data_IF_371241717866
#
_entry.id   IF_371241717866
#
_cell.length_a   1.000
_cell.length_b   1.000
_cell.length_c   1.000
_cell.angle_alpha   90.00
_cell.angle_beta   90.00
_cell.angle_gamma   90.00
#
_symmetry.space_group_name_H-M   'P 1'
#
loop_
_entity.id
_entity.type
_entity.pdbx_description
1 polymer ?
#
# COMPACT_ATOMS: atom_id res chain seq x y z
N UNK A 1 3.33 -5.13 24.89
CA UNK A 1 3.75 -6.40 25.00
C UNK A 1 4.00 -6.86 23.85
N UNK A 2 5.25 -7.13 22.96
CA UNK A 2 5.38 -6.70 21.28
C UNK A 2 6.29 -8.16 20.98
N UNK A 3 6.10 -9.15 22.29
CA UNK A 3 7.23 -10.07 21.62
C UNK A 3 7.23 -11.56 21.27
N UNK A 4 5.98 -11.79 20.55
CA UNK A 4 5.47 -12.88 20.01
C UNK A 4 4.73 -12.71 18.89
N UNK A 5 5.20 -12.41 17.22
CA UNK A 5 4.79 -12.33 16.03
C UNK A 5 5.86 -12.46 15.05
N UNK A 6 6.86 -13.56 15.34
CA UNK A 6 8.29 -13.97 14.64
C UNK A 6 8.06 -15.36 14.75
N UNK A 7 7.23 -16.05 13.95
CA UNK A 7 7.32 -17.52 13.49
C UNK A 7 6.30 -17.68 12.27
N UNK A 8 6.32 -17.63 11.19
CA UNK A 8 6.43 -18.44 10.28
C UNK A 8 7.13 -17.69 8.24
N UNK A 9 8.18 -18.26 8.03
CA UNK A 9 8.53 -17.82 7.00
C UNK A 9 10.09 -18.47 6.66
N UNK A 10 10.00 -19.48 6.75
CA UNK A 10 11.17 -20.19 6.62
C UNK A 10 10.79 -20.88 5.33
N UNK A 11 10.71 -20.81 3.74
CA UNK A 11 11.62 -21.63 2.55
C UNK A 11 12.62 -20.98 2.01
N UNK A 12 13.63 -22.08 1.89
CA UNK A 12 14.90 -20.78 0.81
C UNK A 12 14.20 -20.44 -0.17
N UNK A 13 13.94 -19.51 -1.10
CA UNK A 13 14.21 -18.50 -2.01
C UNK A 13 15.33 -19.25 -2.87
N UNK A 14 14.74 -20.10 -4.07
CA UNK A 14 16.12 -20.39 -4.93
C UNK A 14 16.95 -19.37 -5.55
N UNK A 15 17.73 -19.17 -6.21
CA UNK A 15 18.13 -18.17 -7.23
C UNK A 15 18.18 -18.08 -8.23
N UNK A 16 17.18 -17.28 -8.68
CA UNK A 16 16.23 -16.48 -10.11
C UNK A 16 17.06 -16.27 -10.78
N UNK A 17 17.27 -16.79 -12.18
CA UNK A 17 18.36 -16.81 -12.92
C UNK A 17 18.17 -15.51 -13.59
N UNK A 18 17.72 -14.01 -13.30
CA UNK A 18 17.56 -12.33 -13.49
C UNK A 18 19.19 -11.86 -13.48
N UNK A 19 19.88 -12.63 -12.45
CA UNK A 19 20.97 -11.81 -11.96
C UNK A 19 22.08 -11.32 -13.49
N UNK A 20 21.52 -11.67 -14.15
CA UNK A 20 23.11 -11.09 -15.34
C UNK A 20 22.55 -9.94 -15.92
N UNK A 21 22.01 -9.32 -15.72
CA UNK A 21 21.99 -7.97 -16.39
C UNK A 21 22.54 -6.61 -15.33
N UNK A 22 23.21 -6.40 -14.33
CA UNK A 22 23.93 -5.66 -13.75
C UNK A 22 25.34 -5.70 -13.29
N UNK A 23 26.57 -4.64 -13.33
CA UNK A 23 27.77 -4.91 -13.36
C UNK A 23 27.59 -4.99 -12.00
N UNK A 24 28.51 -6.38 -11.64
CA UNK A 24 29.48 -6.71 -10.59
C UNK A 24 29.10 -5.43 -9.82
N UNK A 25 30.53 -4.47 -10.10
CA UNK A 25 31.01 -3.25 -9.81
C UNK A 25 29.75 -2.18 -8.98
N UNK A 26 28.68 -2.11 -9.67
CA UNK A 26 27.84 -0.93 -9.31
C UNK A 26 26.97 -1.97 -8.35
N UNK A 27 26.65 -3.08 -7.64
CA UNK A 27 25.85 -3.98 -7.19
C UNK A 27 26.55 -3.85 -6.08
N UNK A 28 28.22 -4.24 -5.96
CA UNK A 28 28.74 -3.81 -4.99
C UNK A 28 29.14 -2.48 -4.31
N UNK A 29 29.17 -1.46 -5.08
CA UNK A 29 29.31 0.20 -5.19
C UNK A 29 28.01 0.35 -4.03
N UNK A 30 26.64 -0.29 -4.53
CA UNK A 30 25.12 0.16 -4.00
C UNK A 30 25.35 -0.91 -2.77
N UNK A 31 25.42 -1.47 -2.27
CA UNK A 31 26.13 -2.43 -0.88
C UNK A 31 26.31 -1.72 0.05
N UNK A 32 28.03 -1.08 -0.29
CA UNK A 32 28.60 -0.32 0.16
C UNK A 32 27.97 0.93 0.33
N UNK A 33 27.79 1.78 -0.30
CA UNK A 33 26.70 2.86 0.18
C UNK A 33 25.29 2.64 1.35
N UNK A 34 24.76 1.35 0.79
CA UNK A 34 23.90 1.47 2.12
C UNK A 34 24.66 1.17 3.42
N UNK A 35 25.80 0.55 3.35
CA UNK A 35 26.33 -0.15 4.18
C UNK A 35 26.58 1.03 5.38
N UNK A 36 27.19 2.47 4.65
CA UNK A 36 27.39 3.20 4.90
C UNK A 36 26.67 4.50 5.43
N UNK A 37 25.53 4.31 5.16
CA UNK A 37 24.42 5.49 5.23
C UNK A 37 23.72 4.92 6.35
N UNK A 38 23.85 3.63 6.46
CA UNK A 38 22.74 2.94 7.74
C UNK A 38 23.64 2.57 9.01
N UNK A 39 25.13 3.20 9.25
CA UNK A 39 25.71 3.18 10.35
C UNK A 39 24.94 4.19 11.27
N UNK A 40 24.75 3.85 12.65
CA UNK A 40 24.88 4.64 13.07
C UNK A 40 25.47 5.83 13.88
N UNK A 41 24.45 7.07 13.79
CA UNK A 41 25.13 8.25 14.51
C UNK A 41 26.27 7.79 15.71
N UNK A 42 27.25 8.83 15.50
CA UNK A 42 28.15 8.53 16.75
C UNK A 42 27.37 9.61 17.63
N UNK A 43 28.14 9.95 18.97
CA UNK A 43 27.45 10.43 19.92
C UNK A 43 27.59 12.17 19.57
N UNK A 44 28.63 12.67 19.25
CA UNK A 44 28.28 13.83 18.79
C UNK A 44 29.32 14.63 17.33
N UNK A 45 29.06 13.14 16.30
CA UNK A 45 29.40 13.45 14.84
C UNK A 45 28.49 12.50 13.89
N UNK A 46 27.19 13.46 13.46
CA UNK A 46 26.40 12.60 12.90
C UNK A 46 26.59 11.97 11.65
N UNK A 47 26.43 10.98 10.66
CA UNK A 47 26.79 9.95 10.19
C UNK A 47 27.29 11.00 7.97
N UNK A 48 28.47 11.19 7.60
CA UNK A 48 28.67 11.76 6.69
C UNK A 48 27.61 12.16 5.62
N UNK A 49 27.88 10.37 5.24
CA UNK A 49 27.40 9.18 4.18
C UNK A 49 25.52 9.61 4.16
N UNK A 50 24.89 9.59 5.08
CA UNK A 50 23.77 9.84 5.69
C UNK A 50 22.96 11.58 5.20
N UNK A 51 24.26 12.49 5.80
CA UNK A 51 24.04 13.73 5.75
C UNK A 51 24.44 13.88 4.18
N UNK A 52 25.29 13.51 3.48
CA UNK A 52 25.10 13.40 1.53
C UNK A 52 24.00 13.32 1.26
N UNK A 53 23.15 11.63 1.25
CA UNK A 53 22.49 11.62 0.97
C UNK A 53 21.08 12.17 1.44
N UNK A 54 20.75 12.86 2.38
CA UNK A 54 20.18 14.15 2.76
C UNK A 54 20.06 14.88 1.90
N UNK A 55 21.10 15.35 1.31
CA UNK A 55 21.10 16.74 0.57
C UNK A 55 21.95 17.38 -0.43
N UNK A 56 21.80 16.19 -1.24
CA UNK A 56 22.61 16.05 -2.67
C UNK A 56 20.92 16.64 -3.58
N UNK A 57 21.51 17.36 -4.76
CA UNK A 57 20.40 18.34 -5.61
C UNK A 57 21.09 17.67 -7.07
N UNK A 58 19.96 17.86 -7.58
CA UNK A 58 19.90 17.95 -9.33
C UNK A 58 21.40 18.96 -9.78
N UNK A 59 22.27 18.18 -10.44
CA UNK A 59 22.89 19.05 -11.73
C UNK A 59 21.96 20.14 -12.46
N UNK A 60 21.31 20.02 -12.32
CA UNK A 60 20.33 21.49 -13.49
C UNK A 60 19.63 21.97 -12.57
N UNK A 61 19.68 22.36 -10.63
CA UNK A 61 19.39 23.25 -10.03
C UNK A 61 20.54 23.70 -10.10
N UNK A 62 20.35 25.61 -10.98
CA UNK A 62 21.28 26.45 -10.85
C UNK A 62 21.73 27.28 -9.34
N UNK A 63 20.54 26.51 -8.26
CA UNK A 63 21.28 27.19 -6.88
C UNK A 63 22.36 27.33 -6.60
N UNK A 64 23.31 28.70 -6.66
CA UNK A 64 24.59 28.07 -5.86
C UNK A 64 24.53 27.74 -5.13
N UNK A 65 25.94 26.95 -4.35
CA UNK A 65 25.71 25.99 -3.46
C UNK A 65 25.82 27.29 -2.40
N UNK A 66 24.65 27.36 -1.22
CA UNK A 66 25.03 28.16 -0.16
C UNK A 66 26.14 26.89 0.35
N UNK A 67 27.27 27.45 1.03
CA UNK A 67 29.02 27.32 1.84
C UNK A 67 28.12 26.77 3.23
N UNK A 68 27.14 26.49 3.41
CA UNK A 68 26.27 25.93 4.62
C UNK A 68 26.57 24.23 5.13
N UNK A 69 26.49 23.56 4.00
CA UNK A 69 26.49 22.65 4.11
C UNK A 69 27.68 21.07 3.75
N UNK A 70 28.80 21.21 4.63
CA UNK A 70 30.02 20.38 3.59
C UNK A 70 30.11 19.53 3.22
N UNK A 71 28.91 18.10 3.19
CA UNK A 71 28.59 17.44 2.77
C UNK A 71 27.07 17.28 1.19
N UNK A 72 27.00 18.33 0.64
CA UNK A 72 26.13 19.09 -0.31
C UNK A 72 26.68 18.65 -1.71
N UNK A 73 26.79 18.02 -2.35
CA UNK A 73 27.26 17.49 -3.55
C UNK A 73 26.21 17.33 -5.13
N UNK A 74 26.33 17.67 -6.05
CA UNK A 74 25.18 17.40 -7.45
C UNK A 74 25.16 16.19 -7.88
N UNK A 75 24.16 15.74 -8.09
CA UNK A 75 24.27 14.63 -8.87
C UNK A 75 22.90 14.61 -10.63
N UNK A 76 23.19 14.29 -11.54
CA UNK A 76 22.09 13.88 -12.55
C UNK A 76 20.96 13.34 -11.84
N UNK A 77 20.06 13.83 -11.63
CA UNK A 77 18.73 12.88 -11.09
C UNK A 77 17.77 12.00 -12.46
N UNK A 78 18.15 12.20 -13.52
CA UNK A 78 17.55 11.57 -14.76
C UNK A 78 18.09 10.65 -15.00
N UNK A 79 19.65 10.46 -14.76
CA UNK A 79 20.34 8.87 -14.75
C UNK A 79 20.11 8.48 -13.64
N UNK A 80 20.08 8.84 -12.14
CA UNK A 80 19.80 8.81 -11.26
C UNK A 80 18.27 7.05 -11.16
N UNK A 81 17.13 8.46 -11.86
CA UNK A 81 16.18 7.67 -11.99
C UNK A 81 15.59 7.03 -12.81
N UNK A 82 16.35 6.83 -14.24
CA UNK A 82 16.10 5.45 -14.73
C UNK A 82 17.27 4.18 -14.32
N UNK A 83 18.27 4.29 -13.77
CA UNK A 83 18.62 3.21 -12.71
C UNK A 83 18.03 2.45 -11.95
N UNK A 84 17.07 3.55 -11.29
CA UNK A 84 16.27 3.28 -10.18
C UNK A 84 15.24 2.28 -10.75
N UNK A 85 14.81 2.71 -11.77
CA UNK A 85 13.41 1.92 -13.01
C UNK A 85 14.07 0.66 -13.23
N UNK A 86 15.25 0.86 -14.10
CA UNK A 86 15.47 -0.79 -13.90
C UNK A 86 16.20 -1.55 -13.00
N UNK A 87 16.63 -1.19 -11.88
CA UNK A 87 16.99 -2.14 -10.92
C UNK A 87 15.70 -2.60 -9.91
N UNK A 88 14.36 -1.74 -10.07
CA UNK A 88 13.80 -1.75 -9.13
C UNK A 88 13.19 -3.15 -8.65
N UNK A 89 13.35 -4.29 -9.62
CA UNK A 89 13.10 -5.38 -8.92
C UNK A 89 13.83 -5.69 -7.61
N UNK A 90 15.23 -5.50 -7.56
CA UNK A 90 16.08 -6.04 -6.58
C UNK A 90 16.14 -5.06 -4.78
N UNK A 91 16.25 -5.73 -3.99
CA UNK A 91 16.24 -5.13 -2.53
C UNK A 91 16.95 -3.98 -2.32
N UNK A 92 18.32 -3.96 -2.97
CA UNK A 92 19.14 -3.07 -2.66
C UNK A 92 18.69 -1.83 -3.24
N UNK A 93 18.13 -1.58 -4.72
CA UNK A 93 17.59 -0.75 -5.52
C UNK A 93 16.64 -0.48 -4.41
N UNK A 94 15.72 -0.92 -4.10
CA UNK A 94 14.19 -0.55 -3.40
C UNK A 94 14.27 0.01 -2.11
N UNK A 95 15.51 -0.75 -1.16
CA UNK A 95 16.04 0.18 -0.21
C UNK A 95 16.13 1.74 -0.32
N UNK A 96 17.43 1.71 -1.71
CA UNK A 96 17.95 3.14 -1.78
C UNK A 96 16.59 3.81 -2.12
N UNK A 97 16.07 3.73 -2.81
CA UNK A 97 14.62 4.49 -3.27
C UNK A 97 13.95 4.63 -1.83
N UNK A 98 13.67 3.79 -1.30
CA UNK A 98 13.09 4.42 0.06
C UNK A 98 14.06 5.05 0.94
N UNK A 99 15.10 5.06 1.23
CA UNK A 99 15.60 6.05 1.35
C UNK A 99 16.11 7.61 0.69
N UNK A 100 15.81 7.62 -0.46
CA UNK A 100 16.17 8.74 -1.18
C UNK A 100 14.25 9.35 -1.22
N UNK A 101 13.26 9.18 -1.30
CA UNK A 101 12.57 9.19 -0.94
C UNK A 101 11.49 10.09 -0.22
N UNK A 102 12.36 9.33 1.41
CA UNK A 102 11.99 9.55 2.60
C UNK A 102 12.82 10.41 3.60
N UNK A 103 14.05 10.51 2.86
CA UNK A 103 15.26 11.27 3.65
C UNK A 103 15.88 12.68 2.32
N UNK A 104 15.43 12.47 1.37
CA UNK A 104 15.93 13.60 0.24
C UNK A 104 14.71 14.18 -0.34
N UNK A 105 14.47 15.60 -0.31
CA UNK A 105 13.45 16.05 -0.34
C UNK A 105 13.22 16.64 -1.99
N UNK A 106 14.12 16.77 -2.49
CA UNK A 106 14.44 16.73 -4.13
C UNK A 106 14.08 15.91 -4.45
N UNK A 107 14.95 14.77 -4.18
CA UNK A 107 15.04 13.25 -5.51
C UNK A 107 13.03 13.10 -5.43
N UNK A 108 12.61 13.18 -3.71
CA UNK A 108 11.20 12.98 -3.74
C UNK A 108 10.18 14.03 -4.79
N UNK A 109 10.64 15.30 -4.52
CA UNK A 109 10.28 16.12 -5.53
C UNK A 109 10.10 15.61 -7.27
N UNK A 110 11.48 15.23 -7.70
CA UNK A 110 12.00 15.11 -8.98
C UNK A 110 10.76 14.05 -9.36
N UNK A 111 10.93 12.85 -8.32
CA UNK A 111 9.90 11.35 -8.58
C UNK A 111 8.81 11.88 -9.03
N UNK A 112 8.34 13.00 -8.26
CA UNK A 112 6.80 13.04 -8.26
C UNK A 112 6.14 13.83 -9.33
N UNK A 113 7.43 14.48 -9.82
CA UNK A 113 6.86 15.70 -11.06
C UNK A 113 7.50 14.45 -12.30
N UNK A 114 7.43 13.73 -12.50
CA UNK A 114 7.79 12.45 -13.98
C UNK A 114 6.49 11.97 -14.67
N UNK A 115 6.31 12.17 -15.93
CA UNK A 115 5.25 11.66 -16.67
C UNK A 115 5.47 10.47 -16.63
N UNK A 116 6.77 9.71 -16.58
CA UNK A 116 6.82 8.12 -17.00
C UNK A 116 6.83 7.02 -15.26
N UNK A 117 6.23 7.75 -14.53
CA UNK A 117 6.40 7.23 -12.74
C UNK A 117 5.98 5.37 -13.15
N UNK A 118 4.92 5.02 -13.79
CA UNK A 118 5.09 3.53 -14.43
C UNK A 118 6.05 2.91 -14.47
N UNK A 119 7.15 2.82 -14.82
CA UNK A 119 8.32 2.40 -14.70
C UNK A 119 8.93 2.27 -13.29
N UNK A 120 8.40 2.87 -12.73
CA UNK A 120 8.99 2.53 -11.10
C UNK A 120 7.87 1.81 -10.48
N UNK A 121 6.96 2.50 -10.75
CA UNK A 121 5.45 1.71 -9.78
C UNK A 121 4.96 0.41 -10.08
N UNK A 122 5.32 -0.15 -11.57
CA UNK A 122 4.89 -1.53 -11.96
C UNK A 122 5.88 -2.14 -11.08
N UNK A 123 7.15 -2.38 -11.36
CA UNK A 123 7.92 -3.31 -10.61
C UNK A 123 7.59 -3.27 -8.78
N UNK A 124 7.39 -2.42 -8.41
CA UNK A 124 6.83 -2.33 -6.82
C UNK A 124 5.86 -3.14 -6.74
N UNK A 125 4.78 -2.81 -7.84
CA UNK A 125 3.24 -3.48 -7.52
C UNK A 125 3.75 -5.36 -7.61
N UNK A 126 4.99 -5.14 -8.54
CA UNK A 126 4.81 -6.60 -8.86
C UNK A 126 5.98 -7.44 -7.51
N UNK A 127 6.52 -6.58 -6.87
CA UNK A 127 6.56 -7.06 -5.81
C UNK A 127 5.46 -7.50 -4.63
N UNK A 128 4.86 -6.62 -3.86
CA UNK A 128 3.56 -6.84 -3.66
C UNK A 128 2.99 -8.09 -3.83
N UNK A 129 2.47 -8.04 -5.15
CA UNK A 129 1.53 -8.76 -5.92
C UNK A 129 2.14 -10.32 -5.35
N UNK A 130 3.82 -10.59 -5.88
CA UNK A 130 4.29 -11.99 -5.07
C UNK A 130 5.48 -11.67 -3.97
N UNK A 131 4.18 -11.40 -3.24
CA UNK A 131 4.65 -11.70 -1.61
C UNK A 131 5.07 -12.57 -1.14
N UNK A 132 4.19 -13.65 -1.65
CA UNK A 132 4.71 -15.03 -0.99
C UNK A 132 6.20 -15.66 -1.23
N UNK A 133 6.87 -15.47 -2.46
CA UNK A 133 7.97 -15.18 -3.15
C UNK A 133 8.76 -14.53 -2.53
N UNK A 134 8.69 -13.22 -1.83
CA UNK A 134 9.75 -12.00 -1.41
C UNK A 134 10.32 -12.42 -0.08
N UNK A 135 10.99 -11.54 0.39
CA UNK A 135 11.38 -11.68 1.90
C UNK A 135 10.48 -10.58 2.24
N UNK A 136 10.27 -11.12 3.72
CA UNK A 136 9.04 -9.44 4.40
C UNK A 136 9.69 -8.09 4.35
N UNK A 137 11.37 -8.03 4.50
CA UNK A 137 11.66 -6.67 4.61
C UNK A 137 11.66 -6.24 3.42
N UNK A 138 11.68 -6.77 2.35
CA UNK A 138 11.57 -6.06 0.62
C UNK A 138 10.15 -6.31 0.32
N UNK A 139 8.96 -6.52 0.98
CA UNK A 139 7.66 -6.18 0.41
C UNK A 139 6.91 -5.03 1.74
N UNK A 140 7.82 -4.75 2.99
CA UNK A 140 7.33 -3.82 3.41
C UNK A 140 8.33 -2.29 3.22
N UNK A 141 9.44 -2.47 2.52
CA UNK A 141 9.96 -1.79 1.70
C UNK A 141 9.21 -1.16 0.45
N UNK A 142 8.83 -2.16 -0.27
CA UNK A 142 7.49 -2.07 -1.84
C UNK A 142 6.40 -0.78 -1.13
N UNK A 143 5.83 -1.45 -0.10
CA UNK A 143 4.74 -0.55 0.88
C UNK A 143 4.96 0.47 1.31
N UNK A 144 6.34 0.64 1.77
CA UNK A 144 6.36 2.41 2.36
C UNK A 144 7.13 3.21 1.63
N UNK A 145 7.11 2.64 0.17
CA UNK A 145 7.22 3.55 -0.71
C UNK A 145 5.95 3.91 -1.76
N UNK A 146 5.39 2.99 -1.57
CA UNK A 146 3.42 3.47 -2.20
C UNK A 146 3.06 4.24 -0.84
N UNK A 147 3.33 3.93 0.12
CA UNK A 147 2.64 5.04 1.22
C UNK A 147 3.05 6.03 0.78
N UNK A 148 4.51 6.69 1.08
CA UNK A 148 4.89 7.75 0.61
C UNK A 148 4.76 8.18 -0.44
N UNK A 149 4.80 7.98 -1.88
CA UNK A 149 4.09 8.33 -3.01
C UNK A 149 2.45 8.70 -2.96
N UNK A 150 1.73 7.86 -1.87
CA UNK A 150 0.18 8.08 -2.11
C UNK A 150 0.13 9.29 -1.03
N UNK A 151 1.14 9.60 -0.62
CA UNK A 151 1.29 10.98 0.64
C UNK A 151 0.43 12.29 -0.52
N UNK A 152 0.86 12.29 -1.70
CA UNK A 152 0.97 13.35 -2.68
C UNK A 152 -0.50 13.15 -3.81
N UNK A 153 -1.28 14.12 -3.70
CA UNK A 153 -2.67 14.43 -4.51
C UNK A 153 -1.80 14.29 -5.92
N UNK A 154 -1.24 15.12 -6.16
CA UNK A 154 -0.60 14.94 -7.40
C UNK A 154 -0.70 13.66 -8.35
N UNK A 155 0.18 12.97 -7.66
CA UNK A 155 0.60 11.83 -7.73
C UNK A 155 -0.63 10.85 -7.84
N UNK A 156 -1.57 11.18 -7.27
CA UNK A 156 -3.03 10.04 -7.00
C UNK A 156 -3.78 9.93 -8.06
N UNK A 157 -3.89 11.57 -8.60
CA UNK A 157 -4.55 12.01 -9.71
C UNK A 157 -3.88 11.31 -11.18
N UNK A 158 -2.78 11.33 -11.04
CA UNK A 158 -1.90 10.92 -12.00
C UNK A 158 -1.47 9.75 -12.92
N UNK A 159 -1.68 8.64 -11.79
CA UNK A 159 -1.45 7.31 -11.94
C UNK A 159 -2.86 6.87 -12.52
N UNK A 160 -4.05 7.19 -12.57
CA UNK A 160 -5.73 7.13 -13.10
C UNK A 160 -5.49 7.30 -14.48
N UNK A 161 -4.43 8.23 -14.87
CA UNK A 161 -4.37 8.62 -16.32
C UNK A 161 -3.88 7.97 -17.35
N UNK A 162 -2.28 7.16 -16.49
CA UNK A 162 -1.74 6.68 -17.19
C UNK A 162 -1.76 4.78 -17.10
N UNK A 163 -2.36 4.70 -18.75
CA UNK A 163 -3.40 2.92 -19.67
C UNK A 163 -1.73 2.62 -19.64
N UNK A 164 -1.92 1.72 -18.85
CA UNK A 164 -0.99 0.25 -19.27
C UNK A 164 -1.65 -0.89 -20.03
N UNK A 165 -1.46 -1.15 -21.33
CA UNK A 165 -1.60 -2.98 -21.62
C UNK A 165 -1.36 -3.67 -21.54
N UNK A 166 -2.12 -4.94 -21.68
CA UNK A 166 -1.44 -6.24 -21.39
C UNK A 166 -0.61 -6.49 -19.98
N UNK A 167 -1.25 -6.23 -18.94
CA UNK A 167 -0.49 -6.83 -17.30
C UNK A 167 -0.36 -8.46 -17.46
N UNK A 168 0.69 -9.01 -17.72
CA UNK A 168 0.69 -10.53 -18.00
C UNK A 168 0.98 -11.46 -16.55
N UNK A 169 1.44 -10.41 -15.74
CA UNK A 169 1.86 -11.55 -14.40
C UNK A 169 0.46 -11.47 -13.53
N UNK A 170 -0.40 -10.52 -13.43
CA UNK A 170 -2.16 -10.83 -13.00
C UNK A 170 -3.10 -11.84 -13.11
N UNK A 171 -2.66 -12.87 -12.22
CA UNK A 171 -3.24 -14.21 -12.75
C UNK A 171 -4.52 -14.08 -12.42
N UNK A 172 -5.72 -13.51 -11.80
CA UNK A 172 -6.97 -13.48 -11.33
C UNK A 172 -7.71 -13.09 -12.38
N UNK A 173 -7.35 -12.17 -13.40
CA UNK A 173 -8.19 -11.47 -14.50
C UNK A 173 -7.24 -11.31 -15.53
N UNK A 174 -7.11 -11.75 -17.27
CA UNK A 174 -6.86 -10.86 -18.22
C UNK A 174 -7.01 -9.57 -18.00
N UNK A 175 -5.73 -8.25 -18.10
CA UNK A 175 -6.21 -7.43 -18.21
C UNK A 175 -5.34 -6.44 -19.36
N UNK A 176 -6.50 -6.42 -19.94
CA UNK A 176 -6.26 -6.30 -21.57
C UNK A 176 -5.71 -4.26 -21.04
N UNK A 177 -6.42 -3.83 -20.42
CA UNK A 177 -6.59 -2.05 -20.70
C UNK A 177 -6.66 -2.16 -19.01
N UNK A 178 -5.64 -1.26 -18.39
CA UNK A 178 -6.05 -0.83 -17.12
C UNK A 178 -5.21 0.61 -16.77
N UNK A 179 -5.91 1.52 -15.95
CA UNK A 179 -5.06 2.51 -15.37
C UNK A 179 -3.78 2.05 -14.44
N UNK A 180 -2.86 2.50 -14.09
CA UNK A 180 -1.63 2.48 -12.99
C UNK A 180 -2.32 2.32 -11.81
N UNK A 181 -3.13 3.39 -11.22
CA UNK A 181 -3.92 3.71 -10.26
C UNK A 181 -4.84 2.25 -9.84
N UNK A 182 -5.84 2.31 -10.88
CA UNK A 182 -6.67 1.09 -10.83
C UNK A 182 -6.03 -0.31 -10.25
N UNK A 183 -4.70 -0.60 -11.49
CA UNK A 183 -3.91 -1.80 -10.62
C UNK A 183 -3.01 -1.78 -9.42
N UNK A 184 -2.87 -0.62 -8.98
CA UNK A 184 -2.20 -0.51 -7.38
C UNK A 184 -3.73 -1.16 -6.69
N UNK A 185 -4.85 -0.59 -7.05
CA UNK A 185 -5.92 -0.64 -6.11
C UNK A 185 -6.17 -2.34 -5.85
N UNK A 186 -6.05 -3.05 -7.09
CA UNK A 186 -5.85 -4.20 -7.28
C UNK A 186 -5.04 -5.37 -6.22
N UNK A 187 -4.24 -4.88 -6.87
CA UNK A 187 -2.36 -5.20 -5.88
C UNK A 187 -2.26 -5.04 -4.55
N UNK A 188 -3.25 -3.75 -4.24
CA UNK A 188 -3.33 -3.33 -2.42
C UNK A 188 -4.28 -4.18 -1.97
N UNK A 189 -5.50 -4.15 -2.82
CA UNK A 189 -6.54 -5.31 -1.91
C UNK A 189 -5.77 -6.91 -2.05
N UNK A 190 -5.28 -7.39 -2.78
CA UNK A 190 -4.87 -8.15 -3.12
C UNK A 190 -3.83 -8.75 -1.60
N UNK A 191 -2.90 -7.47 -1.58
CA UNK A 191 -2.24 -7.63 -0.65
C UNK A 191 -2.91 -8.00 0.72
N UNK A 192 -3.86 -7.31 1.21
CA UNK A 192 -4.62 -6.77 2.19
C UNK A 192 -5.67 -8.49 2.64
N UNK A 193 -5.78 -9.24 1.21
CA UNK A 193 -6.59 -10.43 1.34
C UNK A 193 -5.99 -11.51 1.87
N UNK A 194 -4.13 -11.56 1.40
CA UNK A 194 -3.06 -12.71 1.62
C UNK A 194 -3.14 -12.81 3.05
N UNK A 195 -2.74 -10.86 3.23
CA UNK A 195 -2.63 -11.23 5.12
C UNK A 195 -3.63 -10.91 5.67
N UNK A 196 -4.66 -10.86 5.56
CA UNK A 196 -5.62 -11.71 6.35
C UNK A 196 -5.98 -12.99 6.71
N UNK A 197 -5.44 -13.93 5.33
CA UNK A 197 -6.01 -14.95 5.63
C UNK A 197 -4.68 -16.08 6.15
N UNK A 198 -3.03 -15.29 5.53
CA UNK A 198 -2.00 -15.99 5.99
C UNK A 198 -1.22 -15.34 7.40
N UNK A 199 -1.13 -13.76 6.86
CA UNK A 199 -0.20 -13.69 7.46
C UNK A 199 -0.51 -13.20 8.89
N UNK A 200 -1.46 -12.49 9.16
CA UNK A 200 -1.93 -11.62 9.96
C UNK A 200 -1.11 -10.75 10.35
N UNK A 201 -0.49 -10.09 9.72
CA UNK A 201 1.16 -8.71 10.27
C UNK A 201 -0.41 -7.63 9.79
N UNK A 202 -0.84 -7.20 11.54
CA UNK A 202 -0.61 -5.34 11.85
C UNK A 202 -0.16 -4.16 10.62
N UNK A 203 0.94 -4.54 10.72
CA UNK A 203 1.94 -3.17 9.89
C UNK A 203 1.85 -3.26 8.45
N UNK A 204 1.68 -4.44 7.59
CA UNK A 204 1.36 -4.72 6.51
C UNK A 204 -0.08 -4.32 6.26
N UNK A 205 -1.29 -4.66 7.00
CA UNK A 205 -2.54 -4.02 7.23
C UNK A 205 -3.06 -2.62 7.13
N UNK A 206 -2.10 -2.17 7.93
CA UNK A 206 -2.32 -0.55 8.27
C UNK A 206 -1.68 0.32 6.86
N UNK A 207 -0.64 -0.25 6.44
CA UNK A 207 -0.04 0.16 5.31
C UNK A 207 -0.57 0.22 4.06
N UNK A 208 -1.07 -0.90 3.95
CA UNK A 208 -1.96 -1.55 2.89
C UNK A 208 -3.31 -0.22 2.87
N UNK A 209 -4.40 -0.02 4.03
CA UNK A 209 -5.36 0.43 4.01
C UNK A 209 -4.95 2.25 3.77
N UNK A 210 -3.70 2.34 4.56
CA UNK A 210 -3.36 4.48 4.27
C UNK A 210 -2.99 4.29 2.88
N UNK A 211 -2.24 3.44 2.36
CA UNK A 211 -2.54 4.13 1.07
C UNK A 211 -3.45 4.16 0.46
N UNK A 212 -4.65 3.00 0.25
CA UNK A 212 -5.70 2.94 -0.70
C UNK A 212 -6.55 4.47 0.02
N UNK A 213 -6.66 4.86 1.39
CA UNK A 213 -7.22 6.13 2.04
C UNK A 213 -6.70 6.97 1.40
N UNK A 214 -5.53 7.46 1.16
CA UNK A 214 -4.84 8.52 0.66
C UNK A 214 -5.16 8.88 -0.86
N UNK A 215 -5.36 7.68 -1.71
CA UNK A 215 -5.88 7.54 -3.07
C UNK A 215 -7.55 8.35 -3.06
N UNK A 216 -7.76 7.73 -2.03
CA UNK A 216 -9.74 7.86 -2.38
C UNK A 216 -10.61 8.72 -2.58
N UNK A 217 -9.77 9.74 -1.95
CA UNK A 217 -10.68 11.25 -2.87
C UNK A 217 -10.38 11.39 -4.59
N UNK A 218 -8.88 11.03 -4.55
CA UNK A 218 -8.50 11.56 -6.34
C UNK A 218 -8.92 9.97 -7.42
N UNK A 219 -9.62 8.99 -6.56
CA UNK A 219 -9.96 7.85 -7.38
C UNK A 219 -10.94 8.76 -8.60
N UNK A 220 -10.24 8.03 -9.92
CA UNK A 220 -10.72 8.31 -11.27
C UNK A 220 -10.66 7.27 -12.60
N UNK A 221 -11.80 7.51 -12.99
CA UNK A 221 -12.17 6.43 -14.33
C UNK A 221 -12.11 4.81 -13.51
N UNK A 222 -11.88 4.48 -12.80
CA UNK A 222 -11.71 3.05 -12.38
C UNK A 222 -12.48 2.47 -12.79
N UNK A 223 -10.84 1.12 -13.43
CA UNK A 223 -11.76 0.45 -14.02
C UNK A 223 -12.87 -0.82 -13.25
N UNK A 224 -13.86 -1.40 -14.04
CA UNK A 224 -15.31 -2.03 -13.30
C UNK A 224 -14.73 -3.40 -12.15
N UNK A 225 -13.15 -3.73 -12.78
CA UNK A 225 -12.80 -5.45 -11.87
C UNK A 225 -12.28 -4.45 -10.84
N UNK A 226 -11.79 -3.35 -10.52
CA UNK A 226 -10.83 -2.73 -9.30
C UNK A 226 -12.41 -2.09 -8.56
N UNK A 227 -13.49 -1.58 -9.13
CA UNK A 227 -14.72 -0.88 -8.25
C UNK A 227 -15.02 -1.98 -7.67
N UNK A 228 -15.37 -3.44 -8.34
CA UNK A 228 -15.84 -4.34 -8.05
C UNK A 228 -14.98 -5.16 -6.68
N UNK A 229 -13.37 -5.06 -7.06
CA UNK A 229 -12.80 -5.77 -5.78
C UNK A 229 -12.51 -5.07 -4.63
N UNK A 230 -13.09 -3.47 -4.63
CA UNK A 230 -13.32 -2.97 -3.34
C UNK A 230 -14.66 -3.46 -2.60
N UNK A 231 -15.39 -3.20 -3.32
CA UNK A 231 -16.35 -3.81 -2.64
C UNK A 231 -16.60 -5.35 -2.27
N UNK A 232 -15.72 -6.06 -3.37
CA UNK A 232 -16.17 -7.59 -2.57
C UNK A 232 -14.87 -7.65 -1.22
N UNK A 233 -13.84 -6.86 -1.48
CA UNK A 233 -13.02 -6.87 0.25
C UNK A 233 -14.34 -6.32 1.49
N UNK A 234 -15.32 -5.33 1.12
CA UNK A 234 -16.00 -4.74 2.24
C UNK A 234 -17.21 -6.39 2.27
N UNK A 235 -17.10 -7.01 1.57
CA UNK A 235 -17.97 -8.29 2.04
C UNK A 235 -17.32 -9.01 2.55
N UNK A 236 -16.32 -9.63 2.44
CA UNK A 236 -15.21 -10.12 2.97
C UNK A 236 -14.94 -9.68 4.77
N UNK A 237 -14.65 -8.85 4.31
CA UNK A 237 -14.35 -8.28 6.42
C UNK A 237 -16.05 -8.72 6.73
N UNK A 238 -16.94 -8.00 6.33
CA UNK A 238 -18.55 -8.25 6.81
C UNK A 238 -18.53 -9.53 7.31
N UNK A 239 -18.27 -10.90 6.30
CA UNK A 239 -18.70 -11.97 6.11
C UNK A 239 -17.40 -12.69 7.35
N UNK A 240 -16.32 -11.78 7.82
CA UNK A 240 -15.58 -12.63 8.68
C UNK A 240 -15.59 -11.98 9.95
N UNK A 241 -16.12 -10.73 9.91
CA UNK A 241 -16.86 -9.97 11.27
C UNK A 241 -18.07 -10.90 11.36
N UNK A 242 -19.36 -10.93 10.99
CA UNK A 242 -20.34 -12.19 11.35
C UNK A 242 -19.83 -13.65 11.63
N UNK A 243 -18.97 -13.82 11.23
CA UNK A 243 -18.53 -15.12 11.75
C UNK A 243 -17.92 -15.16 13.22
N UNK A 244 -17.17 -14.04 12.91
CA UNK A 244 -16.52 -14.29 14.60
C UNK A 244 -17.44 -13.67 15.69
N UNK A 245 -18.19 -12.24 15.30
CA UNK A 245 -19.90 -12.15 16.42
C UNK A 245 -20.05 -13.56 16.72
N UNK A 246 -21.14 -14.57 15.74
CA UNK A 246 -21.29 -15.94 16.40
C UNK A 246 -20.25 -16.65 16.83
N UNK A 247 -19.45 -16.81 16.87
CA UNK A 247 -18.08 -17.90 17.91
C UNK A 247 -18.22 -16.87 19.01
N UNK A 248 -18.31 -15.87 18.92
CA UNK A 248 -18.13 -15.56 20.48
C UNK A 248 -19.10 -15.22 21.07
N UNK A 249 -20.74 -15.12 20.76
CA UNK A 249 -21.77 -15.31 21.14
C UNK A 249 -22.24 -17.42 21.43
N UNK A 250 -21.86 -17.61 20.86
CA UNK A 250 -21.72 -19.82 21.11
C UNK A 250 -20.89 -19.47 22.13
N UNK A 251 -19.08 -19.12 22.42
CA UNK A 251 -18.58 -19.47 23.44
C UNK A 251 -19.21 -19.03 24.77
N UNK A 252 -19.80 -17.40 24.60
CA UNK A 252 -20.70 -17.04 26.04
C UNK A 252 -21.80 -17.88 26.17
N UNK A 253 -22.74 -18.11 25.29
CA UNK A 253 -23.88 -19.20 25.66
C UNK A 253 -23.47 -20.60 26.35
N UNK A 254 -21.95 -21.02 25.92
CA UNK A 254 -21.60 -22.84 26.15
C UNK A 254 -20.75 -22.52 27.92
N UNK A 255 -20.16 -21.44 27.69
CA UNK A 255 -19.22 -21.48 28.62
C UNK A 255 -19.83 -21.24 30.48
N UNK A 256 -21.47 -21.98 30.13
CA UNK A 256 -21.82 -21.82 31.20
C UNK A 256 -21.12 -23.78 32.36
N UNK A 257 -20.61 -24.16 32.31
CA UNK A 257 -20.07 -25.48 32.14
C UNK A 257 -18.87 -26.02 32.11
N UNK A 258 -17.61 -25.05 32.10
CA UNK A 258 -16.27 -25.12 31.50
C UNK A 258 -15.50 -24.55 32.16
N UNK A 259 -14.84 -24.20 33.45
CA UNK A 259 -13.73 -23.10 33.69
C UNK A 259 -12.42 -23.42 33.38
N UNK A 260 -11.94 -24.12 32.37
CA UNK A 260 -10.25 -24.40 32.16
C UNK A 260 -9.77 -24.32 31.29
N UNK A 261 -10.60 -23.16 29.88
CA UNK A 261 -9.59 -22.76 28.92
C UNK A 261 -9.44 -21.80 28.95
N UNK A 262 -8.40 -20.55 28.40
CA UNK A 262 -8.49 -19.09 28.04
C UNK A 262 -8.91 -18.86 27.18
N UNK A 263 -10.49 -17.96 27.60
CA UNK A 263 -11.04 -17.59 26.93
C UNK A 263 -10.53 -16.96 25.28
N UNK A 264 -10.65 -17.24 24.46
CA UNK A 264 -9.94 -16.19 23.39
C UNK A 264 -10.29 -15.14 23.03
N UNK A 265 -9.58 -14.52 22.73
CA UNK A 265 -9.86 -12.72 22.78
C UNK A 265 -10.62 -11.94 21.67
N UNK A 266 -11.78 -12.68 21.55
CA UNK A 266 -12.72 -12.61 20.48
C UNK A 266 -13.27 -11.02 20.23
N UNK A 267 -12.81 -10.72 21.39
CA UNK A 267 -13.69 -9.07 21.21
C UNK A 267 -12.08 -8.37 20.45
N UNK A 268 -10.96 -8.31 21.15
CA UNK A 268 -9.93 -7.45 20.06
C UNK A 268 -9.90 -8.29 19.08
N UNK A 269 -9.98 -9.42 18.44
CA UNK A 269 -10.11 -9.79 16.99
C UNK A 269 -11.61 -8.97 16.10
N UNK A 270 -12.31 -9.30 16.83
CA UNK A 270 -13.78 -7.94 16.56
C UNK A 270 -13.40 -6.69 16.71
N UNK A 271 -13.11 -6.00 17.22
CA UNK A 271 -12.18 -4.69 17.04
C UNK A 271 -11.23 -4.28 16.02
N UNK A 272 -10.65 -5.25 15.85
CA UNK A 272 -9.67 -4.98 14.50
C UNK A 272 -10.12 -5.12 13.45
N UNK A 273 -11.05 -6.03 13.47
CA UNK A 273 -12.19 -6.04 12.16
C UNK A 273 -13.07 -4.67 11.85
N UNK A 274 -13.67 -4.85 13.01
CA UNK A 274 -14.48 -3.46 13.21
C UNK A 274 -13.29 -2.36 12.50
N UNK A 275 -12.49 -2.12 13.10
CA UNK A 275 -11.66 -0.93 12.81
C UNK A 275 -11.35 -1.23 10.92
N UNK A 276 -10.92 -1.81 10.57
CA UNK A 276 -11.03 -1.61 8.99
C UNK A 276 -12.15 -2.18 8.14
N UNK A 277 -13.21 -2.58 8.76
CA UNK A 277 -14.52 -2.54 8.06
C UNK A 277 -14.92 -0.78 7.96
N UNK A 278 -14.44 -0.34 8.87
CA UNK A 278 -14.73 1.56 9.24
C UNK A 278 -14.00 1.74 8.37
N UNK A 279 -12.71 1.77 8.44
CA UNK A 279 -11.55 2.33 6.71
C UNK A 279 -12.57 1.89 5.86
N UNK A 280 -12.46 0.82 5.30
CA UNK A 280 -13.16 0.74 4.08
C UNK A 280 -14.13 1.31 3.78
N UNK A 281 -15.40 1.99 4.89
CA UNK A 281 -16.23 2.83 4.36
C UNK A 281 -16.11 3.57 4.25
N UNK A 282 -14.92 4.12 4.78
CA UNK A 282 -14.44 6.08 5.34
C UNK A 282 -13.81 5.55 3.73
N UNK A 283 -12.97 4.80 3.19
CA UNK A 283 -12.76 4.99 1.62
C UNK A 283 -13.86 5.48 0.39
N UNK A 284 -15.03 4.45 0.71
CA UNK A 284 -16.02 4.43 -0.04
C UNK A 284 -16.47 6.16 0.03
N UNK A 285 -16.51 6.46 1.49
CA UNK A 285 -17.53 8.05 1.47
C UNK A 285 -16.35 9.28 0.88
N UNK A 286 -15.23 8.74 1.10
CA UNK A 286 -14.04 9.49 0.52
C UNK A 286 -14.12 9.77 -1.17
N UNK A 287 -14.44 8.72 -1.89
CA UNK A 287 -14.96 8.72 -3.37
C UNK A 287 -15.91 9.16 -3.37
N UNK A 288 -17.18 9.20 -2.82
CA UNK A 288 -18.54 9.60 -2.94
C UNK A 288 -18.56 10.89 -2.87
N UNK A 289 -17.77 11.45 -1.98
CA UNK A 289 -17.93 12.84 -1.92
C UNK A 289 -16.94 13.98 -2.44
N UNK A 290 -15.78 13.05 -3.11
CA UNK A 290 -14.54 13.60 -3.58
C UNK A 290 -14.32 13.41 -5.37
N UNK A 291 -15.14 12.51 -6.09
CA UNK A 291 -14.65 11.74 -7.00
C UNK A 291 -15.94 11.07 -7.28
N UNK A 292 -17.46 10.43 -6.87
CA UNK A 292 -18.29 10.33 -7.63
C UNK A 292 -18.07 10.70 -8.87
N UNK A 293 -18.40 11.73 -9.55
CA UNK A 293 -18.39 12.17 -10.88
C UNK A 293 -17.43 11.14 -11.85
N UNK A 294 -16.47 11.02 -11.31
CA UNK A 294 -15.58 10.18 -12.31
C UNK A 294 -15.33 8.71 -12.33
N UNK A 295 -16.31 8.41 -11.14
CA UNK A 295 -16.36 6.94 -10.50
C UNK A 295 -17.72 6.17 -10.58
N UNK A 296 -18.41 6.18 -12.49
CA UNK A 296 -19.53 5.13 -12.45
C UNK A 296 -19.49 4.00 -12.30
N UNK A 297 -18.67 3.11 -11.96
CA UNK A 297 -18.05 2.02 -12.14
C UNK A 297 -17.93 1.71 -10.61
N UNK A 298 -18.10 2.25 -9.77
CA UNK A 298 -17.69 2.32 -7.94
C UNK A 298 -19.24 2.24 -7.64
N UNK A 299 -19.99 3.76 -8.37
CA UNK A 299 -21.46 3.41 -8.08
C UNK A 299 -22.54 2.58 -8.51
N UNK A 300 -22.27 1.92 -9.55
CA UNK A 300 -22.56 0.43 -10.19
C UNK A 300 -22.74 -0.42 -9.17
N UNK A 301 -20.81 -0.51 -9.28
CA UNK A 301 -20.65 -2.02 -8.12
C UNK A 301 -21.84 -1.91 -6.69
N UNK A 302 -21.50 -0.34 -5.97
CA UNK A 302 -22.51 -0.12 -4.67
C UNK A 302 -24.18 -0.55 -5.03
N UNK A 303 -24.47 -0.43 -5.79
CA UNK A 303 -25.74 -0.69 -6.33
C UNK A 303 -26.01 -2.21 -6.52
N UNK A 304 -25.43 -2.87 -6.75
CA UNK A 304 -25.30 -4.19 -7.38
C UNK A 304 -25.28 -4.65 -6.10
N UNK A 305 -24.72 -4.55 -4.88
CA UNK A 305 -24.43 -5.01 -3.88
C UNK A 305 -24.75 -4.44 -2.55
N UNK A 306 -25.74 -3.31 -2.72
CA UNK A 306 -26.75 -2.45 -1.86
C UNK A 306 -27.02 -2.91 -0.43
N UNK A 307 -27.17 -4.36 -0.30
CA UNK A 307 -28.09 -5.16 0.70
C UNK A 307 -26.83 -5.81 1.46
N UNK A 308 -25.61 -5.52 1.30
CA UNK A 308 -24.01 -5.62 1.80
C UNK A 308 -24.01 -4.83 2.99
N UNK A 309 -25.15 -3.37 2.75
CA UNK A 309 -24.33 -2.20 3.56
C UNK A 309 -25.93 -2.10 4.73
N UNK A 310 -26.80 -3.32 4.87
CA UNK A 310 -28.19 -2.73 5.52
C UNK A 310 -27.78 -3.00 6.89
N UNK A 311 -27.12 -3.81 7.04
CA UNK A 311 -26.50 -4.40 8.93
C UNK A 311 -25.51 -3.58 9.78
N UNK A 312 -25.56 -2.84 8.78
CA UNK A 312 -24.13 -1.44 9.07
C UNK A 312 -25.14 -0.28 9.62
N UNK A 313 -26.57 -0.28 9.08
CA UNK A 313 -27.10 1.05 9.51
C UNK A 313 -27.46 1.12 10.98
N UNK A 314 -27.62 0.57 11.82
CA UNK A 314 -28.26 0.23 12.76
C UNK A 314 -26.67 -0.24 14.10
N UNK A 315 -25.54 -0.23 13.37
CA UNK A 315 -24.33 -0.61 14.38
C UNK A 315 -24.06 0.65 14.90
N UNK A 316 -23.85 0.66 16.16
CA UNK A 316 -23.43 1.74 16.78
C UNK A 316 -21.71 2.45 16.42
N UNK A 317 -20.95 1.23 15.87
CA UNK A 317 -19.51 1.82 15.33
C UNK A 317 -19.46 2.30 13.75
N UNK A 318 -20.84 2.18 13.16
CA UNK A 318 -20.76 2.51 11.81
C UNK A 318 -21.81 3.29 10.99
N UNK A 319 -23.02 3.70 12.18
CA UNK A 319 -24.35 4.38 12.04
C UNK A 319 -24.32 5.95 11.07
N UNK A 320 -23.13 6.62 11.93
CA UNK A 320 -22.58 7.63 11.55
C UNK A 320 -21.73 8.12 9.98
N UNK A 321 -21.07 6.83 9.60
CA UNK A 321 -20.47 7.12 8.68
C UNK A 321 -21.52 6.20 7.15
N UNK A 322 -22.62 5.40 7.56
CA UNK A 322 -23.53 5.43 6.66
C UNK A 322 -24.29 5.79 5.78
N UNK A 323 -24.17 7.02 6.17
CA UNK A 323 -26.23 8.32 6.02
C UNK A 323 -25.34 8.61 4.41
N UNK A 324 -24.21 8.98 4.05
CA UNK A 324 -23.42 9.23 2.40
C UNK A 324 -23.94 7.92 1.68
N UNK A 325 -23.50 6.87 2.17
CA UNK A 325 -23.98 5.49 1.44
C UNK A 325 -25.44 5.50 1.38
N UNK A 326 -25.51 5.42 1.86
CA UNK A 326 -27.48 5.16 1.96
C UNK A 326 -27.94 6.11 0.88
N UNK A 327 -27.73 7.38 1.03
CA UNK A 327 -28.05 8.50 0.41
C UNK A 327 -27.97 8.40 -1.15
N UNK A 328 -26.82 8.28 -2.02
CA UNK A 328 -26.37 7.48 -2.60
C UNK A 328 -27.22 6.48 -3.32
N UNK A 329 -27.02 5.47 -2.84
CA UNK A 329 -27.87 4.29 -2.86
C UNK A 329 -29.34 4.26 -3.33
N UNK A 330 -30.10 4.80 -2.38
CA UNK A 330 -31.64 5.67 -2.49
C UNK A 330 -31.67 6.70 -3.61
N UNK A 331 -30.93 7.39 -3.91
CA UNK A 331 -30.80 8.93 -4.87
C UNK A 331 -30.87 7.92 -5.94
N UNK A 332 -29.78 6.77 -6.71
CA UNK A 332 -29.48 6.28 -8.16
C UNK A 332 -30.78 4.83 -8.01
N UNK A 333 -31.34 4.38 -6.64
CA UNK A 333 -32.25 3.16 -7.07
C UNK A 333 -32.97 4.05 -7.42
N UNK A 334 -33.82 5.54 -7.16
CA UNK A 334 -35.06 5.89 -7.81
C UNK A 334 -34.74 5.99 -9.23
N UNK A 335 -34.04 6.60 -9.73
CA UNK A 335 -33.81 7.16 -10.91
C UNK A 335 -33.40 6.02 -11.80
N UNK A 336 -33.03 4.32 -11.63
CA UNK A 336 -33.17 3.50 -12.22
C UNK A 336 -34.48 2.50 -12.06
N UNK A 337 -35.09 3.07 -11.28
CA UNK A 337 -36.31 2.49 -11.14
C UNK A 337 -37.67 3.78 -12.27
N UNK A 338 -37.47 5.17 -12.13
CA UNK A 338 -38.25 5.62 -13.29
C UNK A 338 -37.56 5.11 -14.50
N UNK A 339 -36.65 4.53 -14.38
CA UNK A 339 -36.20 4.50 -15.85
C UNK A 339 -36.59 3.12 -16.77
N UNK A 340 -36.99 2.37 -15.50
CA UNK A 340 -37.68 0.92 -16.03
C UNK A 340 -37.23 -0.35 -15.73
N UNK A 341 -37.41 -1.27 -15.70
CA UNK A 341 -37.60 -2.73 -15.42
C UNK A 341 -36.36 -3.52 -15.98
N UNK A 342 -36.12 -3.45 -17.51
CA UNK A 342 -35.13 -4.16 -17.86
C UNK A 342 -33.88 -3.12 -18.71
N UNK A 343 -33.14 -2.74 -18.16
CA UNK A 343 -31.51 -2.11 -18.60
C UNK A 343 -30.59 -2.26 -18.24
N UNK A 344 -30.02 -2.48 -19.48
CA UNK A 344 -28.29 -2.84 -20.24
C UNK A 344 -27.51 -2.43 -19.13
N UNK A 345 -26.37 -3.14 -19.14
CA UNK A 345 -25.33 -2.59 -18.22
C UNK A 345 -24.53 -1.11 -18.63
N UNK A 346 -24.51 -0.96 -20.03
CA UNK A 346 -24.20 0.09 -20.64
C UNK A 346 -25.61 1.30 -20.38
N UNK A 347 -26.83 1.15 -19.99
CA UNK A 347 -27.70 1.90 -20.08
C UNK A 347 -27.95 2.74 -18.33
N UNK A 348 -27.44 1.63 -17.59
CA UNK A 348 -27.44 1.47 -15.99
C UNK A 348 -26.25 2.66 -15.70
N UNK A 349 -25.13 2.21 -16.51
CA UNK A 349 -24.19 3.08 -16.64
C UNK A 349 -24.49 5.00 -16.97
N UNK A 350 -24.95 5.25 -18.13
CA UNK A 350 -25.76 6.43 -18.30
C UNK A 350 -26.05 6.77 -17.69
N UNK A 351 -26.97 6.19 -17.46
CA UNK A 351 -28.13 6.88 -16.11
C UNK A 351 -27.14 7.49 -14.64
N UNK A 352 -26.79 6.67 -13.99
CA UNK A 352 -25.40 6.75 -13.63
C UNK A 352 -24.14 8.19 -13.78
N UNK A 353 -24.15 8.44 -14.84
CA UNK A 353 -23.28 9.14 -14.91
C UNK A 353 -24.08 10.81 -15.21
N UNK A 354 -25.06 10.61 -15.41
CA UNK A 354 -26.26 11.55 -15.43
C UNK A 354 -26.84 11.98 -14.05
N UNK A 355 -26.81 11.58 -13.25
CA UNK A 355 -27.06 11.48 -12.14
C UNK A 355 -26.16 11.81 -11.36
N UNK A 356 -25.01 11.36 -11.20
CA UNK A 356 -23.92 12.02 -10.80
C UNK A 356 -24.02 13.54 -10.79
N UNK A 357 -23.78 14.12 -11.92
CA UNK A 357 -24.11 15.66 -11.88
C UNK A 357 -25.04 16.62 -11.20
N UNK A 358 -26.01 15.96 -11.50
CA UNK A 358 -27.45 15.88 -10.67
C UNK A 358 -27.69 15.71 -8.65
N UNK A 359 -26.68 14.79 -8.60
CA UNK A 359 -26.63 14.40 -7.24
C UNK A 359 -26.30 16.00 -6.04
N UNK A 360 -27.55 16.22 -5.28
CA UNK A 360 -27.40 17.27 -4.12
C UNK A 360 -25.83 16.70 -3.10
N UNK A 361 -24.92 17.64 -3.76
CA UNK A 361 -23.49 17.43 -2.85
C UNK A 361 -23.90 17.93 -1.67
N UNK A 362 -24.26 19.33 -1.40
CA UNK A 362 -24.55 20.13 0.02
C UNK A 362 -25.08 18.83 0.62
N UNK A 363 -26.09 17.75 0.60
CA UNK A 363 -26.53 16.84 1.42
C UNK A 363 -25.56 15.67 1.89
N UNK A 364 -24.47 15.37 1.26
CA UNK A 364 -23.35 14.67 1.35
C UNK A 364 -22.85 15.23 2.82
N UNK A 365 -22.83 14.54 3.79
CA UNK A 365 -22.25 14.61 5.65
C UNK A 365 -20.22 14.90 4.93
N UNK A 366 -19.43 16.00 4.82
CA UNK A 366 -18.21 15.98 5.02
C UNK A 366 -17.25 15.06 6.44
N UNK A 367 -16.54 14.01 6.05
CA UNK A 367 -15.71 13.25 6.90
C UNK A 367 -14.36 13.83 6.59
N UNK A 368 -13.64 14.04 7.97
CA UNK A 368 -11.93 14.17 7.76
C UNK A 368 -11.38 13.54 6.66
N UNK A 369 -10.21 14.55 6.33
CA UNK A 369 -9.50 13.70 4.76
C UNK A 369 -8.82 12.79 5.54
N UNK A 370 -8.58 11.54 4.62
CA UNK A 370 -8.25 11.01 4.92
C UNK A 370 -6.39 10.59 3.96
N UNK A 371 -5.43 11.90 5.35
CA UNK A 371 -4.19 11.97 5.04
C UNK A 371 -3.69 10.88 5.72
N UNK A 372 -3.01 9.96 5.38
CA UNK A 372 -1.48 9.27 6.24
C UNK A 372 -0.55 9.38 5.42
N UNK A 373 0.51 9.41 6.71
CA UNK A 373 2.24 9.61 6.31
C UNK A 373 2.49 8.93 7.13
N UNK A 374 3.60 8.39 6.24
CA UNK A 374 4.49 7.35 6.44
C UNK A 374 5.78 7.59 7.50
N UNK A 375 5.88 7.86 8.78
CA UNK A 375 6.49 7.57 10.09
C UNK A 375 7.70 6.78 10.32
N UNK A 376 8.75 6.72 10.67
CA UNK A 376 9.64 5.69 10.11
C UNK A 376 9.25 5.37 12.24
N UNK A 377 10.05 4.75 12.46
CA UNK A 377 9.88 4.13 14.05
C UNK A 377 11.11 4.89 15.04
N UNK A 378 10.62 4.51 16.12
CA UNK A 378 11.74 5.58 17.23
C UNK A 378 12.93 5.21 17.32
N UNK A 379 13.62 3.60 16.96
CA UNK A 379 14.64 2.80 16.64
C UNK A 379 14.75 2.03 15.15
N UNK A 380 14.51 2.59 14.18
CA UNK A 380 14.75 2.66 12.59
C UNK A 380 15.65 1.33 12.44
N UNK A 381 16.97 1.89 13.03
CA UNK A 381 18.27 0.93 13.20
C UNK A 381 18.24 -0.75 13.41
N UNK A 382 17.22 -1.16 14.16
CA UNK A 382 16.62 -2.17 14.23
C UNK A 382 16.22 -3.25 13.39
N UNK A 383 15.52 -2.30 12.35
CA UNK A 383 14.92 -2.89 11.09
C UNK A 383 15.94 -3.44 9.96
N UNK A 384 16.73 -1.87 9.82
CA UNK A 384 17.64 -1.60 8.70
C UNK A 384 19.31 -1.97 8.93
N UNK A 385 19.57 -2.15 10.18
CA UNK A 385 20.86 -2.29 9.99
C UNK A 385 20.95 -4.08 9.67
N UNK A 386 20.27 -4.76 10.33
CA UNK A 386 20.03 -6.34 10.41
C UNK A 386 19.76 -6.65 8.43
N UNK A 387 18.97 -6.08 7.88
CA UNK A 387 18.41 -5.93 6.57
C UNK A 387 19.51 -5.62 6.02
N UNK A 388 20.27 -4.47 5.79
CA UNK A 388 21.13 -3.99 4.81
C UNK A 388 22.64 -5.28 4.99
N UNK A 389 22.48 -5.33 6.42
CA UNK A 389 24.03 -6.74 6.31
C UNK A 389 23.43 -8.25 5.61
N UNK A 390 21.85 -8.38 5.90
CA UNK A 390 21.94 -9.43 5.14
C UNK A 390 21.52 -9.89 3.80
N UNK A 391 21.51 -8.37 3.32
CA UNK A 391 21.85 -8.35 1.94
C UNK A 391 23.20 -8.26 0.87
N UNK A 392 24.33 -7.84 2.31
CA UNK A 392 25.50 -7.55 2.04
C UNK A 392 25.84 -9.38 1.86
N UNK A 393 25.24 -9.95 2.76
CA UNK A 393 25.90 -11.22 3.15
C UNK A 393 25.18 -12.29 1.83
N UNK A 394 23.89 -12.09 1.09
CA UNK A 394 23.59 -13.03 0.30
C UNK A 394 23.80 -12.58 -1.01
N UNK A 395 24.39 -11.42 -0.71
CA UNK A 395 24.53 -10.54 -2.74
C UNK A 395 26.42 -9.95 -2.82
N UNK A 396 27.22 -10.62 -1.71
CA UNK A 396 28.58 -10.41 -1.92
C UNK A 396 29.06 -11.82 -2.20
N UNK A 397 28.63 -12.56 -3.36
CA UNK A 397 29.47 -13.34 -4.14
C UNK A 397 31.12 -13.29 -4.17
N UNK A 398 31.85 -12.37 -3.85
CA UNK A 398 33.26 -12.25 -4.14
C UNK A 398 33.81 -12.24 -2.68
N UNK A 399 33.20 -12.21 -1.61
CA UNK A 399 33.70 -11.95 -0.16
C UNK A 399 33.22 -12.97 0.41
N UNK A 400 34.04 -13.96 0.90
CA UNK A 400 33.85 -15.09 1.80
C UNK A 400 33.42 -14.55 3.19
N UNK A 401 32.31 -14.63 3.73
CA UNK A 401 32.05 -14.60 5.17
C UNK A 401 32.10 -16.13 6.00
N UNK A 402 32.55 -16.26 7.02
CA UNK A 402 32.23 -17.64 7.85
C UNK A 402 31.20 -17.52 8.40
N UNK A 403 30.57 -18.23 8.44
CA UNK A 403 28.89 -18.06 8.93
C UNK A 403 28.46 -17.96 10.73
N UNK A 404 29.88 -19.22 11.07
CA UNK A 404 29.92 -19.44 12.54
C UNK A 404 30.96 -18.50 13.27
N UNK A 405 31.63 -17.46 12.42
CA UNK A 405 32.68 -15.80 12.83
C UNK A 405 31.82 -14.98 12.86
N UNK A 406 30.57 -14.73 12.11
CA UNK A 406 29.46 -13.92 12.10
C UNK A 406 28.81 -14.14 12.78
N UNK A 407 28.59 -13.21 13.82
CA UNK A 407 26.98 -12.74 14.34
C UNK A 407 26.26 -11.84 13.79
N UNK A 408 25.21 -12.21 12.61
CA UNK A 408 24.81 -11.74 12.27
C UNK A 408 23.64 -11.44 12.83
N UNK A 409 22.85 -10.50 13.04
CA UNK A 409 21.87 -10.03 14.14
C UNK A 409 20.87 -11.28 14.16
N UNK A 410 20.89 -12.07 15.13
CA UNK A 410 19.87 -13.68 15.21
C UNK A 410 18.49 -13.08 13.75
N UNK A 411 18.99 -13.77 13.29
CA UNK A 411 17.52 -14.05 12.21
C UNK A 411 16.60 -14.75 12.74
N UNK A 412 16.22 -14.70 13.93
CA UNK A 412 15.41 -15.63 14.71
C UNK A 412 13.74 -15.34 14.44
N UNK A 413 13.30 -15.31 13.56
CA UNK A 413 11.89 -15.68 13.70
C UNK A 413 11.89 -17.59 12.72
N UNK A 414 11.75 -18.44 13.63
CA UNK A 414 11.46 -19.59 13.01
C UNK A 414 10.20 -20.40 12.67
#
# INVERSE_FOLDING_TARGET
>A
GLWTVFTLGGVGSKPTPQLEQCSPLANQSLLLLLVLANLTDAPDTPNPYRQAIMSFKNTQDNTAFSSSNPHAFQINFNSLYTALCEQQKSDQATLLLYMLLHQNSNVRTYVLARTDIENLVLPILEILYHVEERNSHHVYMALIILLILTEDDGFNRSIHEVILKNITWYAERVLTEISLGSLLILVVIRTIQYNMTRTRDKYLHTNCLAALANMSAQFRSLHQYAAQRIISLFSLLSKKHNKVLEQATQSLRGSLGSNDSPLPDYAQDLNVIEEVIRMMLEIINSCLTNSLHHNPNLVYALLYKRDLFEQFRTHPSFQDIMQNIDLVISFFSSRLEQAGAELSVERVLEIIKQGAVALPKDRLRKFPELKFKYVEEEQPEEFFIPYVWSLVYNSAVALYWNPHDIQLFTMDSG
#
